data_IF_843938618797
#
_entry.id   IF_843938618797
#
_cell.length_a   1.000
_cell.length_b   1.000
_cell.length_c   1.000
_cell.angle_alpha   90.00
_cell.angle_beta   90.00
_cell.angle_gamma   90.00
#
_symmetry.space_group_name_H-M   'P 1'
#
loop_
_entity.id
_entity.type
_entity.pdbx_description
1 polymer ?
#
# COMPACT_ATOMS: atom_id res chain seq x y z
N UNK A 1 31.59 -33.59 -29.61
CA UNK A 1 30.24 -33.10 -29.45
C UNK A 1 30.74 -33.02 -27.99
N UNK A 2 31.77 -33.45 -26.97
CA UNK A 2 31.66 -32.74 -25.37
C UNK A 2 32.84 -31.63 -25.58
N UNK A 3 33.38 -31.59 -26.51
CA UNK A 3 34.12 -30.28 -26.86
C UNK A 3 33.28 -28.87 -26.69
N UNK A 4 32.20 -28.74 -27.80
CA UNK A 4 31.05 -27.90 -28.02
C UNK A 4 30.44 -27.97 -26.64
N UNK A 5 29.82 -29.05 -25.98
CA UNK A 5 28.55 -28.72 -24.52
C UNK A 5 29.47 -27.80 -24.03
N UNK A 6 30.95 -28.19 -23.22
CA UNK A 6 31.56 -27.55 -22.60
C UNK A 6 31.66 -26.32 -22.91
N UNK A 7 32.07 -25.88 -23.93
CA UNK A 7 32.10 -24.46 -24.48
C UNK A 7 30.43 -23.72 -24.36
N UNK A 8 29.28 -24.65 -24.19
CA UNK A 8 27.95 -24.03 -24.24
C UNK A 8 27.74 -24.07 -22.95
N UNK A 9 28.29 -24.60 -21.65
CA UNK A 9 27.80 -24.55 -20.36
C UNK A 9 28.94 -23.31 -20.01
N UNK A 10 30.38 -23.21 -20.17
CA UNK A 10 31.14 -22.26 -19.67
C UNK A 10 30.46 -20.76 -20.21
N UNK A 11 29.94 -20.58 -21.85
CA UNK A 11 28.61 -19.69 -21.70
C UNK A 11 27.62 -19.16 -21.00
N UNK A 12 27.13 -20.11 -20.64
CA UNK A 12 25.85 -20.27 -19.66
C UNK A 12 26.60 -20.08 -18.58
N UNK A 13 28.02 -19.87 -17.79
CA UNK A 13 28.36 -20.13 -16.59
C UNK A 13 28.60 -18.31 -16.25
N UNK A 14 29.28 -17.66 -17.32
CA UNK A 14 29.31 -17.05 -17.33
C UNK A 14 28.91 -15.82 -17.25
N UNK A 15 27.32 -16.05 -18.07
CA UNK A 15 26.19 -15.18 -17.90
C UNK A 15 25.75 -15.12 -16.58
N UNK A 16 25.06 -16.48 -16.45
CA UNK A 16 25.03 -16.44 -15.17
C UNK A 16 25.81 -16.12 -13.61
N UNK A 17 27.06 -16.38 -13.85
CA UNK A 17 28.02 -15.18 -12.70
C UNK A 17 27.89 -13.36 -12.93
N UNK A 18 27.49 -13.01 -14.30
CA UNK A 18 27.10 -11.47 -14.81
C UNK A 18 26.47 -11.50 -13.82
N UNK A 19 25.09 -12.05 -14.19
CA UNK A 19 23.56 -11.72 -14.12
C UNK A 19 23.87 -11.93 -12.51
N UNK A 20 24.25 -12.81 -11.63
CA UNK A 20 24.60 -13.00 -10.17
C UNK A 20 25.13 -11.91 -9.70
N UNK A 21 26.33 -11.19 -10.31
CA UNK A 21 27.20 -9.79 -9.97
C UNK A 21 26.11 -8.78 -9.89
N UNK A 22 25.70 -8.88 -10.94
CA UNK A 22 24.54 -7.52 -11.88
C UNK A 22 23.26 -7.55 -10.03
N UNK A 23 23.08 -8.56 -9.81
CA UNK A 23 22.03 -8.73 -8.76
C UNK A 23 22.23 -8.66 -7.13
N UNK A 24 23.37 -9.14 -7.11
CA UNK A 24 24.58 -8.82 -5.78
C UNK A 24 24.77 -6.99 -5.70
N UNK A 25 25.37 -6.24 -6.70
CA UNK A 25 25.52 -5.13 -6.80
C UNK A 25 24.22 -4.01 -6.32
N UNK A 26 22.95 -4.20 -6.93
CA UNK A 26 22.14 -3.63 -7.05
C UNK A 26 21.09 -3.91 -5.56
N UNK A 27 21.82 -5.32 -5.48
CA UNK A 27 20.93 -5.96 -4.13
C UNK A 27 21.57 -4.62 -2.92
N UNK A 28 22.92 -4.62 -2.79
CA UNK A 28 23.67 -3.88 -1.76
C UNK A 28 22.96 -2.59 -2.08
N UNK A 29 23.44 -1.61 -3.64
CA UNK A 29 23.28 -0.65 -3.92
C UNK A 29 21.41 -0.04 -2.88
N UNK A 30 20.97 -0.62 -3.39
CA UNK A 30 19.72 -0.30 -2.86
C UNK A 30 18.94 -0.81 -1.07
N UNK A 31 20.08 -1.13 -0.69
CA UNK A 31 20.03 -2.38 0.60
C UNK A 31 20.68 -0.42 2.00
N UNK A 32 21.35 0.42 0.80
CA UNK A 32 22.39 1.34 1.65
C UNK A 32 21.29 2.94 1.36
N UNK A 33 19.82 2.74 1.35
CA UNK A 33 19.37 3.57 0.54
C UNK A 33 18.39 3.72 1.85
N UNK A 34 18.89 4.34 2.65
CA UNK A 34 18.65 4.67 4.56
C UNK A 34 17.33 5.93 4.29
N UNK A 35 15.87 5.27 4.14
CA UNK A 35 14.81 6.20 4.26
C UNK A 35 14.81 6.93 5.77
N UNK A 36 15.62 7.92 6.07
CA UNK A 36 15.44 8.93 7.54
C UNK A 36 13.85 9.48 7.59
N UNK A 37 13.12 9.44 8.28
CA UNK A 37 11.84 9.61 8.55
C UNK A 37 12.16 10.31 9.49
N UNK A 38 11.35 11.62 9.91
CA UNK A 38 11.37 12.74 11.21
C UNK A 38 10.64 12.29 11.73
N UNK A 39 9.20 11.31 11.74
CA UNK A 39 8.26 11.00 12.73
C UNK A 39 8.43 9.79 12.99
N UNK A 40 8.06 9.30 14.82
CA UNK A 40 7.54 7.84 14.39
C UNK A 40 6.35 7.19 14.31
N UNK A 41 5.27 7.81 13.92
CA UNK A 41 4.43 7.81 13.48
C UNK A 41 4.04 7.79 11.77
N UNK A 42 3.26 6.68 11.27
CA UNK A 42 3.31 6.75 9.89
C UNK A 42 1.95 5.72 9.17
N UNK A 43 1.48 6.56 8.57
CA UNK A 43 0.81 5.96 7.56
C UNK A 43 0.74 5.16 6.28
N UNK A 44 0.09 4.15 6.24
CA UNK A 44 0.86 3.54 4.69
C UNK A 44 -0.70 2.94 4.25
N UNK A 45 -0.79 2.91 3.08
CA UNK A 45 -2.04 2.40 2.79
C UNK A 45 -2.23 3.26 0.83
N UNK A 46 -3.74 2.72 0.41
CA UNK A 46 -3.98 2.84 -1.01
C UNK A 46 -4.39 4.74 -1.36
N UNK A 47 -4.89 4.23 -2.49
CA UNK A 47 -5.37 5.85 -2.89
C UNK A 47 -6.72 6.83 -1.50
N UNK A 48 -7.13 6.17 -0.96
CA UNK A 48 -8.44 6.68 -0.31
C UNK A 48 -7.08 7.54 0.78
N UNK A 49 -5.99 6.38 1.36
CA UNK A 49 -5.20 7.07 2.71
C UNK A 49 -4.52 8.31 2.04
N UNK A 50 -3.64 7.87 0.96
CA UNK A 50 -3.02 9.06 0.10
C UNK A 50 -4.05 10.18 0.08
N UNK A 51 -4.90 10.25 -0.54
CA UNK A 51 -5.69 11.76 -1.11
C UNK A 51 -6.79 12.30 0.32
N UNK A 52 -6.86 11.09 1.06
CA UNK A 52 -7.45 12.23 2.79
C UNK A 52 -6.99 12.16 3.83
N UNK A 53 -5.65 12.09 4.07
CA UNK A 53 -5.08 12.53 5.20
C UNK A 53 -4.09 13.27 4.60
N UNK A 54 -3.77 14.53 5.14
CA UNK A 54 -2.61 15.28 5.01
C UNK A 54 -1.90 15.25 6.22
N UNK A 55 -0.55 14.53 5.92
CA UNK A 55 0.29 14.68 6.88
C UNK A 55 0.71 16.00 7.39
N UNK A 56 0.77 17.18 7.12
CA UNK A 56 1.19 18.78 7.03
C UNK A 56 0.07 18.82 8.13
N UNK A 57 -1.42 18.54 8.28
CA UNK A 57 -2.35 18.85 9.29
C UNK A 57 -2.19 17.92 10.24
N UNK A 58 -2.11 16.51 9.91
CA UNK A 58 -2.46 15.41 10.95
C UNK A 58 -0.79 15.46 11.26
N UNK A 59 -0.16 16.71 12.63
CA UNK A 59 1.19 16.46 13.01
C UNK A 59 1.42 15.60 13.85
N UNK A 60 3.09 15.28 13.38
CA UNK A 60 3.66 13.93 14.20
C UNK A 60 3.21 12.52 13.46
N UNK A 61 2.62 12.58 12.17
CA UNK A 61 2.64 11.88 10.98
C UNK A 61 3.14 11.61 10.20
N UNK A 62 3.79 10.12 9.26
CA UNK A 62 4.52 10.87 7.92
C UNK A 62 3.25 10.02 6.95
N UNK A 63 2.99 10.64 5.91
CA UNK A 63 2.26 9.32 4.93
C UNK A 63 2.82 8.97 3.57
N UNK A 64 2.95 7.63 3.75
CA UNK A 64 3.24 6.74 2.86
C UNK A 64 2.81 5.96 2.02
N UNK A 65 1.27 6.19 1.63
CA UNK A 65 0.34 5.91 1.41
C UNK A 65 0.73 6.52 -0.61
N UNK A 66 0.24 4.86 -1.31
CA UNK A 66 0.46 5.38 -2.81
C UNK A 66 -1.17 4.55 -3.53
N UNK A 67 -1.39 5.22 -4.67
CA UNK A 67 -2.80 4.58 -5.29
C UNK A 67 -2.57 3.36 -5.95
N UNK A 68 -3.90 2.65 -4.86
CA UNK A 68 -3.50 0.89 -5.69
C UNK A 68 -2.69 0.32 -4.40
N UNK A 69 -2.62 0.41 -3.78
CA UNK A 69 -1.61 -0.27 -3.05
C UNK A 69 -1.97 -1.40 -2.35
N UNK A 70 -1.38 -2.61 -2.71
CA UNK A 70 -1.23 -4.03 -2.12
C UNK A 70 -0.68 -4.20 -0.93
N UNK A 71 -1.12 -5.17 0.30
CA UNK A 71 -0.58 -5.26 1.26
C UNK A 71 0.93 -6.05 1.53
N UNK A 72 1.48 -6.58 -0.37
CA UNK A 72 2.76 -6.93 -0.54
C UNK A 72 3.57 -5.45 -0.20
N UNK A 73 3.00 -4.92 -1.14
CA UNK A 73 3.91 -3.11 -0.83
C UNK A 73 4.00 -2.43 0.36
N UNK A 74 3.08 -2.42 1.14
CA UNK A 74 2.98 -1.64 2.34
C UNK A 74 3.72 -3.00 3.40
N UNK A 75 3.89 -4.33 3.40
CA UNK A 75 4.43 -4.91 4.01
C UNK A 75 6.07 -4.44 3.50
N UNK A 76 6.36 -5.30 2.45
CA UNK A 76 7.95 -4.44 2.01
C UNK A 76 8.11 -3.02 2.44
N UNK A 77 7.33 -1.60 2.13
CA UNK A 77 7.43 -0.80 2.67
C UNK A 77 7.91 -0.98 4.62
N UNK A 78 6.69 -1.49 4.83
CA UNK A 78 6.99 -1.15 6.45
C UNK A 78 8.39 -2.14 6.86
N UNK A 79 8.99 -2.87 5.99
CA UNK A 79 9.92 -3.62 6.74
C UNK A 79 11.21 -2.76 6.14
N UNK A 80 11.49 -1.92 5.20
CA UNK A 80 12.30 -1.07 4.53
C UNK A 80 12.34 0.00 5.84
N UNK A 81 11.42 0.62 6.27
CA UNK A 81 11.18 1.59 7.05
C UNK A 81 11.67 1.23 8.29
N UNK A 82 11.60 0.36 8.87
CA UNK A 82 11.31 -0.67 10.29
C UNK A 82 12.90 -0.38 10.62
N UNK A 83 13.70 -0.64 9.25
CA UNK A 83 15.47 -1.27 9.37
C UNK A 83 16.55 0.03 9.76
N UNK A 84 16.03 1.09 10.00
CA UNK A 84 16.77 2.18 10.28
C UNK A 84 15.99 3.54 10.97
N UNK A 85 14.81 3.43 10.95
CA UNK A 85 14.03 4.32 11.67
C UNK A 85 13.23 3.44 12.91
N UNK A 86 12.99 3.90 14.10
CA UNK A 86 11.94 3.73 15.28
C UNK A 86 10.62 4.05 15.12
N UNK A 87 9.49 3.08 14.98
CA UNK A 87 8.13 3.60 14.46
C UNK A 87 6.99 2.85 15.64
N UNK A 88 6.55 4.34 16.01
CA UNK A 88 5.70 3.90 17.73
C UNK A 88 4.35 3.40 17.06
N UNK A 89 3.94 3.79 16.11
CA UNK A 89 2.60 3.52 15.45
C UNK A 89 2.66 3.49 13.79
N UNK A 90 1.67 2.47 13.27
CA UNK A 90 1.50 2.66 12.01
C UNK A 90 0.03 2.53 11.96
N UNK A 91 -0.73 3.52 11.20
CA UNK A 91 -2.07 3.37 10.62
C UNK A 91 -1.88 2.92 9.25
N UNK A 92 -2.69 2.06 9.11
CA UNK A 92 -2.62 0.85 7.93
C UNK A 92 -3.90 1.18 7.53
N UNK A 93 -4.70 1.66 5.96
CA UNK A 93 -5.63 1.25 5.26
C UNK A 93 -5.85 -0.07 5.10
N UNK A 94 -7.53 0.19 5.78
CA UNK A 94 -7.95 -1.83 5.59
C UNK A 94 -9.73 -1.24 5.24
N UNK A 95 -9.76 -1.20 3.97
CA UNK A 95 -11.50 -1.39 3.30
C UNK A 95 -11.69 -2.21 2.91
N UNK A 96 -12.91 -2.65 2.07
CA UNK A 96 -13.62 -4.11 1.97
C UNK A 96 -12.60 -4.59 0.45
N UNK A 97 -12.23 -2.99 -0.56
CA UNK A 97 -11.37 -3.49 -1.56
C UNK A 97 -10.07 -3.88 -1.80
N UNK A 98 -9.71 -3.68 0.01
CA UNK A 98 -7.87 -3.86 0.15
C UNK A 98 -8.29 -5.83 0.51
N UNK A 99 -8.93 -5.99 0.29
CA UNK A 99 -9.15 -7.79 1.38
C UNK A 99 -10.07 -8.58 0.20
N UNK A 100 -10.84 -8.19 -0.52
CA UNK A 100 -12.36 -8.22 -1.20
C UNK A 100 -11.63 -8.20 -2.87
N UNK A 101 -12.04 -9.97 -3.45
CA UNK A 101 -12.00 -10.16 -5.44
C UNK A 101 -10.23 -9.51 -5.68
N UNK A 102 -9.55 -9.59 -4.96
CA UNK A 102 -8.06 -9.73 -5.85
C UNK A 102 -8.13 -8.50 -6.71
N UNK A 103 -8.28 -7.31 -6.28
CA UNK A 103 -8.49 -6.37 -7.94
C UNK A 103 -7.00 -5.56 -7.78
N UNK A 104 -6.09 -5.37 -6.96
CA UNK A 104 -4.99 -5.39 -7.68
C UNK A 104 -4.18 -6.17 -7.91
N UNK A 105 -4.33 -7.45 -7.63
CA UNK A 105 -3.24 -8.30 -8.40
C UNK A 105 -4.50 -9.59 -10.16
N UNK A 106 -4.92 -8.36 -10.84
CA UNK A 106 -5.30 -9.10 -12.49
C UNK A 106 -3.93 -8.72 -13.09
N UNK A 107 -3.49 -9.77 -13.78
CA UNK A 107 -2.28 -9.78 -14.84
C UNK A 107 -2.57 -9.22 -15.46
N UNK A 108 -1.18 -8.25 -16.18
CA UNK A 108 -1.35 -7.30 -16.92
C UNK A 108 -2.17 -6.11 -16.88
N UNK A 109 -2.81 -5.75 -16.05
CA UNK A 109 -3.76 -3.96 -16.10
C UNK A 109 -3.88 -3.98 -14.55
N UNK A 110 -2.67 -3.98 -14.11
CA UNK A 110 -2.54 -3.25 -12.81
C UNK A 110 -1.79 -1.97 -12.02
N UNK A 111 -1.82 -1.86 -11.04
CA UNK A 111 -0.58 -0.89 -10.50
C UNK A 111 0.21 -1.48 -9.82
N UNK A 112 0.33 -2.67 -10.06
CA UNK A 112 1.62 -3.18 -10.17
C UNK A 112 3.00 -3.56 -10.88
N UNK A 113 2.42 -3.31 -12.00
CA UNK A 113 2.87 -3.36 -12.83
C UNK A 113 4.19 -2.27 -12.96
N UNK A 114 3.58 -0.88 -12.52
CA UNK A 114 4.52 0.21 -12.15
C UNK A 114 5.16 0.29 -10.93
N UNK A 115 4.83 -0.45 -9.85
CA UNK A 115 5.78 -0.52 -8.51
C UNK A 115 6.45 -1.35 -8.28
N UNK A 116 6.58 -2.42 -9.02
CA UNK A 116 7.42 -3.86 -8.85
C UNK A 116 8.41 -3.38 -9.05
N UNK A 117 8.72 -2.93 -10.27
CA UNK A 117 10.16 -2.51 -10.65
C UNK A 117 10.95 -2.30 -9.38
N UNK A 118 9.95 -0.90 -9.01
CA UNK A 118 10.96 -0.07 -7.68
C UNK A 118 11.18 -0.98 -6.52
N UNK A 119 10.44 -1.73 -6.08
CA UNK A 119 10.46 -2.72 -4.99
C UNK A 119 11.22 -4.10 -5.50
N UNK A 120 11.80 -4.61 -6.45
CA UNK A 120 12.07 -5.72 -6.92
C UNK A 120 13.36 -6.25 -6.05
N UNK A 121 14.44 -5.75 -5.77
CA UNK A 121 15.35 -5.49 -4.79
C UNK A 121 14.92 -6.04 -3.41
N UNK A 122 13.76 -5.46 -3.09
CA UNK A 122 13.30 -5.18 -1.56
C UNK A 122 12.82 -6.39 -1.37
N UNK A 123 12.19 -7.06 -2.41
CA UNK A 123 10.77 -8.49 -2.06
C UNK A 123 11.78 -9.78 -1.48
N UNK A 124 11.31 -9.85 -0.55
CA UNK A 124 11.80 -11.54 0.08
C UNK A 124 11.45 -12.31 -1.05
N UNK A 125 12.44 -13.80 -1.32
CA UNK A 125 12.12 -14.92 -2.21
C UNK A 125 10.41 -15.57 -2.13
N UNK A 126 10.08 -15.29 -1.10
CA UNK A 126 8.28 -15.80 -0.85
C UNK A 126 7.70 -14.67 -1.84
N UNK A 127 8.30 -13.78 -1.67
CA UNK A 127 7.45 -12.35 -2.17
C UNK A 127 7.52 -12.30 -4.11
N UNK A 128 8.74 -12.92 -4.40
CA UNK A 128 8.98 -13.22 -5.80
C UNK A 128 8.13 -14.39 -6.50
N UNK A 129 8.22 -15.16 -5.33
CA UNK A 129 7.38 -16.74 -6.00
C UNK A 129 5.93 -16.56 -5.99
N UNK A 130 5.81 -15.62 -4.47
CA UNK A 130 4.08 -14.97 -4.98
C UNK A 130 3.23 -14.20 -6.02
N UNK A 131 4.53 -13.39 -6.38
CA UNK A 131 3.76 -12.86 -7.60
C UNK A 131 4.28 -13.21 -8.99
N UNK A 132 5.46 -14.20 -8.92
CA UNK A 132 5.06 -15.04 -10.09
C UNK A 132 4.00 -16.46 -10.42
N UNK A 133 3.72 -16.56 -9.23
CA UNK A 133 2.13 -17.16 -9.33
C UNK A 133 1.59 -16.47 -9.42
N UNK A 134 0.78 -15.49 -8.81
CA UNK A 134 -0.52 -14.92 -9.14
C UNK A 134 -0.15 -13.95 -10.49
N UNK A 135 0.51 -13.25 -10.57
CA UNK A 135 0.96 -12.21 -11.74
C UNK A 135 1.95 -12.63 -12.72
N UNK A 136 2.12 -13.78 -13.37
CA UNK A 136 3.43 -14.09 -13.89
C UNK A 136 3.36 -12.81 -15.01
N UNK A 137 2.90 -12.46 -15.75
CA UNK A 137 3.01 -11.71 -16.81
C UNK A 137 3.04 -10.31 -16.19
N UNK A 138 2.64 -9.50 -15.65
CA UNK A 138 3.12 -8.13 -14.70
C UNK A 138 4.44 -8.39 -14.33
N UNK A 139 5.33 -9.63 -13.52
CA UNK A 139 6.32 -10.06 -12.92
C UNK A 139 7.53 -10.16 -14.17
N UNK A 140 7.39 -10.47 -15.40
CA UNK A 140 7.95 -10.59 -16.07
C UNK A 140 8.16 -8.88 -16.86
N UNK A 141 7.18 -8.48 -17.14
CA UNK A 141 7.38 -7.08 -17.11
C UNK A 141 7.97 -6.16 -16.72
N UNK A 142 7.51 -6.46 -15.35
CA UNK A 142 8.74 -5.95 -14.30
C UNK A 142 10.22 -6.01 -14.39
N UNK A 143 10.27 -7.04 -15.03
CA UNK A 143 11.98 -8.02 -15.32
C UNK A 143 12.19 -7.02 -16.78
N UNK A 144 11.53 -6.81 -17.36
CA UNK A 144 12.02 -6.49 -18.47
C UNK A 144 11.95 -4.70 -18.19
N UNK A 145 11.50 -4.38 -17.54
CA UNK A 145 11.42 -2.88 -17.18
C UNK A 145 12.51 -2.41 -16.21
N UNK A 146 12.92 -3.47 -15.65
CA UNK A 146 14.70 -3.28 -14.80
C UNK A 146 15.15 -3.46 -15.86
N UNK A 147 15.33 -4.39 -16.34
CA UNK A 147 16.60 -4.13 -17.49
C UNK A 147 16.66 -3.43 -18.08
N UNK A 148 15.72 -2.96 -19.49
CA UNK A 148 16.01 -1.45 -20.05
C UNK A 148 16.40 -0.20 -19.17
N UNK A 149 15.49 0.09 -17.66
CA UNK A 149 15.89 1.04 -17.20
C UNK A 149 17.51 1.02 -16.73
N UNK A 150 17.91 -0.46 -16.43
CA UNK A 150 19.37 -0.33 -16.34
C UNK A 150 20.43 0.20 -17.17
N UNK A 151 20.18 -0.34 -18.57
CA UNK A 151 20.61 -0.21 -19.61
C UNK A 151 20.99 1.56 -19.57
N UNK A 152 19.40 2.11 -20.02
CA UNK A 152 19.63 3.55 -19.74
C UNK A 152 20.51 4.19 -18.83
N UNK A 153 20.32 3.95 -17.23
CA UNK A 153 21.25 4.28 -16.36
C UNK A 153 22.61 3.92 -16.45
N UNK A 154 23.13 2.99 -17.22
CA UNK A 154 24.48 2.31 -17.67
C UNK A 154 25.10 3.79 -18.16
N UNK A 155 24.22 3.93 -19.52
CA UNK A 155 24.37 4.53 -20.80
C UNK A 155 24.81 6.21 -19.94
N UNK A 156 23.32 6.52 -19.19
CA UNK A 156 23.14 7.91 -18.83
C UNK A 156 23.96 8.63 -17.81
N UNK A 157 24.26 7.80 -16.89
CA UNK A 157 24.54 7.94 -15.57
C UNK A 157 23.57 8.81 -14.63
N UNK A 158 22.34 8.19 -14.79
CA UNK A 158 20.95 9.01 -13.94
C UNK A 158 21.14 7.84 -13.45
N UNK A 159 20.68 8.25 -11.59
CA UNK A 159 20.31 8.23 -10.22
C UNK A 159 18.49 7.70 -10.43
N UNK A 160 18.19 6.70 -10.65
CA UNK A 160 16.58 6.18 -10.40
C UNK A 160 16.05 7.02 -9.23
N UNK A 161 15.53 7.56 -9.02
CA UNK A 161 14.38 7.97 -8.20
C UNK A 161 15.03 8.79 -7.07
N UNK A 162 14.60 9.61 -6.44
CA UNK A 162 14.14 10.47 -5.26
C UNK A 162 13.54 9.29 -4.41
N UNK A 163 14.03 8.97 -3.55
CA UNK A 163 13.38 8.14 -2.30
C UNK A 163 11.74 8.36 -1.88
N UNK A 164 11.70 9.83 -1.92
CA UNK A 164 10.36 10.12 -1.57
C UNK A 164 9.18 9.82 -2.52
N UNK A 165 9.30 9.31 -4.07
CA UNK A 165 8.40 9.47 -5.00
C UNK A 165 7.98 7.17 -4.76
N UNK A 166 9.19 6.53 -4.37
CA UNK A 166 9.22 5.03 -4.11
C UNK A 166 8.09 4.78 -3.17
N UNK A 167 8.12 5.42 -1.65
CA UNK A 167 7.85 5.22 -0.75
C UNK A 167 6.08 6.08 -0.85
N UNK A 168 5.61 6.81 -1.79
CA UNK A 168 4.12 7.29 -1.55
C UNK A 168 4.63 8.59 -0.73
N UNK A 169 3.44 9.44 -0.63
CA UNK A 169 3.54 10.65 0.38
C UNK A 169 1.99 11.44 0.11
N UNK A 170 0.82 11.88 0.64
CA UNK A 170 0.08 12.30 0.73
C UNK A 170 -0.19 13.25 -0.63
N UNK A 171 -0.98 13.70 -1.23
CA UNK A 171 -0.79 13.90 -2.82
C UNK A 171 -3.04 14.27 -2.65
N UNK A 172 -3.23 15.37 -2.79
CA UNK A 172 -4.22 16.22 -3.03
C UNK A 172 -5.09 15.95 -4.41
N UNK A 173 -6.09 15.45 -4.45
CA UNK A 173 -6.95 15.78 -5.41
C UNK A 173 -7.51 16.80 -6.10
N UNK A 174 -7.38 17.74 -7.08
CA UNK A 174 -7.94 18.63 -7.13
C UNK A 174 -9.40 18.84 -6.53
N UNK A 175 -9.96 20.12 -6.43
CA UNK A 175 -11.66 20.45 -6.42
C UNK A 175 -12.50 19.63 -7.49
N UNK A 176 -13.61 19.35 -6.78
CA UNK A 176 -13.84 18.64 -8.16
C UNK A 176 -14.89 19.77 -8.22
N UNK A 177 -14.94 20.07 -9.63
CA UNK A 177 -15.92 21.45 -10.21
C UNK A 177 -16.85 20.58 -10.85
N UNK A 178 -16.63 19.25 -11.03
CA UNK A 178 -18.01 18.54 -11.93
C UNK A 178 -17.98 16.91 -11.25
N UNK A 179 -19.36 16.90 -10.86
CA UNK A 179 -19.49 15.28 -10.60
C UNK A 179 -19.26 14.66 -11.03
N UNK A 180 -18.14 13.51 -11.07
CA UNK A 180 -17.92 12.37 -11.98
C UNK A 180 -18.97 11.36 -12.20
N UNK A 181 -20.14 10.87 -13.31
CA UNK A 181 -20.97 10.27 -13.56
C UNK A 181 -20.60 8.92 -12.78
N UNK A 182 -21.67 8.76 -11.75
CA UNK A 182 -21.76 7.08 -11.37
C UNK A 182 -21.93 6.29 -12.57
N UNK A 183 -20.51 5.80 -12.72
CA UNK A 183 -20.65 4.45 -13.36
C UNK A 183 -21.44 3.44 -12.60
N UNK A 184 -22.58 2.83 -12.86
CA UNK A 184 -22.90 1.24 -12.06
C UNK A 184 -21.95 0.71 -12.44
N UNK A 185 -21.35 -0.22 -11.18
CA UNK A 185 -20.35 -1.17 -11.23
C UNK A 185 -21.01 -2.26 -10.98
N UNK A 186 -20.69 -3.08 -11.80
CA UNK A 186 -21.26 -5.05 -12.11
C UNK A 186 -20.73 -5.72 -10.93
N UNK A 187 -20.99 -5.69 -9.31
CA UNK A 187 -20.57 -6.67 -8.77
C UNK A 187 -20.49 -8.01 -8.61
N UNK A 188 -19.05 -8.61 -8.68
CA UNK A 188 -18.87 -9.86 -8.24
C UNK A 188 -18.81 -10.24 -7.20
N UNK A 189 -19.71 -11.96 -6.91
CA UNK A 189 -19.87 -12.08 -5.20
C UNK A 189 -18.39 -11.99 -4.76
N UNK A 190 -18.71 -11.37 -3.36
CA UNK A 190 -17.44 -10.77 -2.40
C UNK A 190 -17.08 -12.02 -2.37
N UNK A 191 -15.70 -12.29 -2.53
CA UNK A 191 -14.55 -13.28 -1.70
C UNK A 191 -13.22 -12.72 -1.36
N UNK A 192 -13.46 -12.79 0.32
CA UNK A 192 -11.78 -12.50 0.86
C UNK A 192 -10.56 -13.42 0.10
N UNK A 193 -9.36 -12.78 -0.45
CA UNK A 193 -8.59 -12.94 -1.40
C UNK A 193 -7.43 -13.50 -0.29
N UNK A 194 -6.82 -14.49 -0.20
CA UNK A 194 -6.14 -15.53 0.65
C UNK A 194 -4.71 -14.65 0.30
N UNK A 195 -4.52 -14.06 -0.65
CA UNK A 195 -3.20 -13.16 -1.00
C UNK A 195 -2.69 -11.68 -0.32
N UNK A 196 -3.62 -11.46 -0.46
CA UNK A 196 -3.97 -9.93 0.53
C UNK A 196 -3.99 -10.21 2.17
N UNK A 197 -4.69 -11.36 2.53
CA UNK A 197 -4.86 -11.22 4.09
C UNK A 197 -3.66 -11.87 4.37
N UNK A 198 -2.64 -12.84 3.52
CA UNK A 198 -1.76 -13.20 3.71
C UNK A 198 -0.34 -12.47 4.13
N UNK A 199 -0.48 -11.30 3.22
CA UNK A 199 0.34 -10.01 3.57
C UNK A 199 -0.31 -9.07 4.91
N UNK A 200 -1.55 -9.14 4.79
CA UNK A 200 -1.55 -8.23 6.44
C UNK A 200 -1.21 -8.78 7.58
N UNK A 201 -1.57 -9.76 7.42
CA UNK A 201 -0.86 -11.43 8.51
C UNK A 201 0.24 -11.06 8.63
N UNK A 202 1.57 -10.99 7.83
CA UNK A 202 2.80 -10.65 7.88
C UNK A 202 2.84 -8.96 8.39
N UNK A 203 2.04 -7.85 8.04
CA UNK A 203 2.26 -6.80 8.72
C UNK A 203 2.01 -6.82 9.81
N UNK A 204 1.13 -7.79 10.60
CA UNK A 204 0.45 -7.65 11.88
C UNK A 204 1.54 -8.38 12.69
N UNK A 205 1.90 -9.26 12.32
CA UNK A 205 3.53 -10.08 13.04
C UNK A 205 4.40 -9.26 13.06
N UNK A 206 4.97 -8.18 12.13
CA UNK A 206 6.20 -7.63 12.17
C UNK A 206 5.73 -6.37 13.03
N UNK A 207 4.56 -5.28 13.38
CA UNK A 207 3.98 -4.73 14.08
C UNK A 207 4.23 -5.10 15.54
N UNK A 208 3.90 -6.81 15.52
CA UNK A 208 3.82 -7.35 16.99
C UNK A 208 5.12 -7.31 17.74
N UNK A 209 6.49 -7.63 16.54
CA UNK A 209 7.97 -8.01 16.70
C UNK A 209 8.57 -6.90 17.11
N UNK A 210 8.11 -5.68 16.46
CA UNK A 210 8.49 -4.32 16.71
C UNK A 210 8.21 -3.68 17.61
N UNK A 211 7.22 -3.85 18.50
CA UNK A 211 6.48 -3.21 19.14
C UNK A 211 5.62 -1.76 18.49
N UNK A 212 5.40 -1.85 17.60
CA UNK A 212 4.71 -0.84 16.45
C UNK A 212 3.30 -0.94 16.85
N UNK A 213 2.71 0.15 17.14
CA UNK A 213 1.41 -0.09 17.14
C UNK A 213 0.47 0.21 16.03
N UNK A 214 -0.51 -0.66 16.04
CA UNK A 214 -0.97 -1.04 14.64
C UNK A 214 -2.75 -0.31 15.19
N UNK A 215 -2.85 0.70 13.77
CA UNK A 215 -4.50 1.21 13.75
C UNK A 215 -4.55 0.94 12.58
N UNK A 216 -5.82 0.15 12.24
CA UNK A 216 -6.11 0.06 10.68
C UNK A 216 -7.45 1.09 10.53
N UNK A 217 -7.62 1.83 9.56
CA UNK A 217 -8.06 2.84 9.12
C UNK A 217 -9.21 2.34 8.01
N UNK A 218 -10.28 3.11 7.89
CA UNK A 218 -11.14 3.40 6.56
C UNK A 218 -11.19 4.53 6.52
N UNK A 219 -11.20 5.41 5.82
CA UNK A 219 -11.10 6.81 5.43
C UNK A 219 -12.81 6.74 4.77
N UNK A 220 -13.41 8.47 5.03
CA UNK A 220 -14.88 8.09 4.64
C UNK A 220 -15.12 8.14 3.02
N UNK A 221 -16.57 8.13 2.40
CA UNK A 221 -16.97 7.48 1.73
C UNK A 221 -18.34 8.24 0.54
N UNK A 222 -18.03 8.98 -0.29
CA UNK A 222 -19.03 9.12 -0.38
C UNK A 222 -20.63 8.85 -0.58
N UNK A 223 -21.72 9.32 0.51
CA UNK A 223 -22.50 8.93 0.79
C UNK A 223 -23.51 8.66 -0.16
N UNK A 224 -23.40 9.43 -1.44
CA UNK A 224 -24.35 8.80 -3.01
C UNK A 224 -23.88 7.08 -3.21
N UNK A 225 -23.09 6.93 -3.03
CA UNK A 225 -22.68 5.47 -3.25
C UNK A 225 -23.93 4.84 -2.46
N UNK A 226 -25.02 4.20 -3.34
CA UNK A 226 -26.18 3.66 -2.98
C UNK A 226 -25.42 2.23 -2.94
N UNK A 227 -24.83 1.56 -3.85
CA UNK A 227 -24.33 0.52 -4.09
C UNK A 227 -23.46 0.09 -2.38
N UNK A 228 -22.90 0.71 -2.34
CA UNK A 228 -21.37 0.82 -0.91
C UNK A 228 -22.67 0.40 0.26
N UNK A 229 -23.69 0.32 0.56
CA UNK A 229 -24.72 -0.14 1.56
C UNK A 229 -25.39 -1.60 1.71
N UNK A 230 -24.94 -2.24 0.27
CA UNK A 230 -25.19 -3.73 -0.18
C UNK A 230 -24.41 -5.06 0.27
N UNK A 231 -23.21 -4.47 -0.25
CA UNK A 231 -22.41 -5.89 -0.74
C UNK A 231 -21.09 -6.57 -0.03
N UNK A 232 -20.25 -5.67 0.20
CA UNK A 232 -18.84 -6.01 0.49
C UNK A 232 -18.45 -5.85 2.01
N UNK A 233 -19.83 -5.20 2.94
CA UNK A 233 -19.80 -4.97 3.98
C UNK A 233 -19.30 -6.34 4.90
N UNK A 234 -20.79 -7.06 4.73
CA UNK A 234 -20.90 -8.12 5.49
C UNK A 234 -19.45 -9.06 5.82
N UNK A 235 -18.99 -9.61 4.20
CA UNK A 235 -17.63 -10.66 4.50
C UNK A 235 -16.52 -9.66 5.11
N UNK A 236 -16.58 -8.55 4.90
CA UNK A 236 -15.39 -7.59 5.16
C UNK A 236 -15.11 -7.47 6.54
N UNK A 237 -16.43 -6.98 7.38
CA UNK A 237 -16.92 -6.90 8.77
C UNK A 237 -16.73 -8.60 9.32
N UNK A 238 -17.17 -9.48 8.66
CA UNK A 238 -16.82 -10.89 9.71
C UNK A 238 -15.77 -10.93 9.59
N UNK A 239 -15.06 -10.57 8.75
CA UNK A 239 -13.52 -10.97 8.63
C UNK A 239 -12.74 -10.54 9.43
N UNK A 240 -13.05 -8.89 9.79
CA UNK A 240 -12.31 -8.09 10.87
C UNK A 240 -12.60 -9.08 12.48
N UNK A 241 -14.13 -8.84 12.44
CA UNK A 241 -14.53 -9.41 13.33
C UNK A 241 -14.21 -10.69 14.16
N UNK A 242 -13.59 -11.66 13.03
CA UNK A 242 -13.35 -13.02 13.32
C UNK A 242 -11.70 -13.04 13.57
N UNK A 243 -11.34 -11.81 12.67
CA UNK A 243 -9.04 -12.59 12.56
C UNK A 243 -8.77 -11.01 13.00
N UNK A 244 -9.50 -9.95 13.32
CA UNK A 244 -8.43 -9.07 13.49
C UNK A 244 -9.26 -7.62 15.11
N UNK A 245 -10.13 -8.38 15.52
CA UNK A 245 -10.92 -7.77 16.54
C UNK A 245 -10.37 -7.45 17.50
N UNK A 246 -9.20 -7.67 18.11
CA UNK A 246 -7.79 -7.27 18.73
C UNK A 246 -7.55 -5.58 18.59
N UNK A 247 -7.45 -5.59 17.38
CA UNK A 247 -6.69 -4.48 16.56
C UNK A 247 -7.61 -3.02 16.45
N UNK A 248 -6.77 -2.33 16.60
CA UNK A 248 -7.55 -1.10 16.70
C UNK A 248 -8.21 -0.72 15.22
N UNK A 249 -9.28 -0.40 15.05
CA UNK A 249 -10.11 -0.16 13.82
C UNK A 249 -10.98 0.88 13.35
N UNK A 250 -10.39 2.08 13.07
CA UNK A 250 -11.26 3.91 12.79
C UNK A 250 -11.53 3.65 11.53
N UNK A 251 -12.95 3.41 11.68
CA UNK A 251 -13.99 2.85 10.87
C UNK A 251 -14.52 4.74 10.54
N UNK A 252 -14.20 5.81 9.63
CA UNK A 252 -15.09 6.40 8.94
C UNK A 252 -16.11 6.44 7.32
N UNK A 253 -16.12 4.90 7.07
CA UNK A 253 -17.36 4.65 5.93
C UNK A 253 -18.67 5.33 6.25
N UNK A 254 -18.62 5.68 7.37
CA UNK A 254 -20.39 6.28 7.73
C UNK A 254 -20.07 7.81 8.21
N UNK A 255 -18.72 8.42 8.08
CA UNK A 255 -18.74 9.92 8.60
C UNK A 255 -18.95 10.83 6.91
N UNK A 256 -19.81 11.33 6.81
CA UNK A 256 -20.75 12.30 5.55
C UNK A 256 -19.66 13.47 6.06
N UNK A 257 -18.56 13.77 4.93
CA UNK A 257 -18.50 14.97 4.81
C UNK A 257 -19.40 15.60 3.92
N UNK A 258 -18.99 17.35 3.37
CA UNK A 258 -20.04 17.83 2.74
C UNK A 258 -20.16 17.49 1.23
N UNK A 259 -21.16 17.49 0.39
CA UNK A 259 -21.06 16.36 -1.13
C UNK A 259 -19.82 17.25 -1.92
N UNK A 260 -19.60 18.61 -2.02
CA UNK A 260 -18.17 18.92 -2.81
C UNK A 260 -17.08 18.73 -2.30
N UNK A 261 -16.88 17.85 -1.12
CA UNK A 261 -15.69 17.34 -0.88
C UNK A 261 -15.11 16.55 -1.25
N UNK A 262 -15.99 15.67 -1.96
CA UNK A 262 -15.37 14.37 -3.00
C UNK A 262 -14.75 14.50 -3.91
N UNK A 263 -13.55 14.19 -4.50
CA UNK A 263 -13.74 13.97 -6.36
C UNK A 263 -14.02 12.81 -7.17
N UNK A 264 -14.49 11.83 -6.24
CA UNK A 264 -15.40 10.70 -6.71
C UNK A 264 -16.26 9.77 -6.06
N UNK A 265 -16.59 8.85 -6.25
CA UNK A 265 -17.52 7.65 -5.26
C UNK A 265 -16.97 7.18 -4.54
N UNK A 266 -15.29 7.04 -4.91
CA UNK A 266 -14.57 6.90 -3.50
C UNK A 266 -13.24 7.40 -2.71
N UNK A 267 -13.42 8.53 -3.42
CA UNK A 267 -12.06 9.59 -3.12
C UNK A 267 -12.80 11.00 -2.75
N UNK A 268 -11.84 11.18 -1.43
CA UNK A 268 -11.78 12.64 -1.19
C UNK A 268 -11.02 13.52 -2.16
N UNK A 269 -11.63 15.41 -2.24
CA UNK A 269 -10.81 15.97 -3.01
C UNK A 269 -9.91 16.70 -2.03
N UNK A 270 -9.27 17.69 -2.47
CA UNK A 270 -8.21 18.41 -1.34
C UNK A 270 -9.23 19.31 -0.34
N UNK A 271 -10.52 19.77 -0.49
CA UNK A 271 -10.92 20.19 0.28
C UNK A 271 -11.80 19.03 1.24
N UNK A 272 -12.38 17.82 1.13
CA UNK A 272 -12.46 16.28 1.44
C UNK A 272 -11.38 16.40 2.49
N UNK A 273 -10.20 15.77 1.96
CA UNK A 273 -8.90 15.89 2.72
C UNK A 273 -8.62 16.72 3.74
N UNK A 274 -8.56 18.31 3.64
CA UNK A 274 -8.69 19.30 4.57
C UNK A 274 -9.57 18.66 5.88
N UNK A 275 -11.10 18.76 5.38
CA UNK A 275 -11.68 18.05 6.67
C UNK A 275 -11.86 17.35 7.25
N UNK A 276 -11.16 16.01 6.79
CA UNK A 276 -10.90 14.89 7.26
C UNK A 276 -9.95 14.73 8.12
N UNK A 277 -8.33 15.27 7.65
CA UNK A 277 -7.34 15.70 8.54
C UNK A 277 -7.44 16.76 9.70
N UNK A 278 -8.25 17.51 9.92
CA UNK A 278 -8.52 18.11 10.95
C UNK A 278 -9.36 18.02 11.74
N UNK A 279 -10.80 16.93 11.30
CA UNK A 279 -11.55 15.91 12.51
C UNK A 279 -10.34 15.01 12.99
N UNK A 280 -9.62 14.51 12.08
CA UNK A 280 -8.51 13.45 13.10
C UNK A 280 -7.78 13.99 13.94
N UNK A 281 -7.19 15.25 13.91
CA UNK A 281 -6.26 15.47 14.63
C UNK A 281 -6.89 16.45 15.85
N UNK A 282 -8.09 17.53 15.26
CA UNK A 282 -8.51 17.86 16.55
C UNK A 282 -9.87 17.26 17.32
N UNK A 283 -10.05 15.96 16.45
CA UNK A 283 -11.00 15.22 17.39
C UNK A 283 -11.40 15.46 19.41
N UNK A 284 -12.09 16.18 19.28
CA UNK A 284 -12.25 16.00 21.56
C UNK A 284 -10.97 16.89 22.15
N UNK A 285 -9.97 17.56 21.33
CA UNK A 285 -9.10 17.91 21.66
C UNK A 285 -7.74 16.89 22.09
N UNK A 286 -7.83 15.69 21.71
CA UNK A 286 -7.19 14.65 21.47
C UNK A 286 -6.74 13.87 20.44
N UNK A 287 -7.50 14.10 19.16
CA UNK A 287 -6.84 13.73 18.27
C UNK A 287 -7.46 12.31 17.84
N UNK A 288 -6.43 10.99 17.63
CA UNK A 288 -6.54 10.02 17.64
C UNK A 288 -6.17 9.09 18.65
N UNK A 289 -5.81 9.37 19.97
CA UNK A 289 -6.16 9.16 21.34
C UNK A 289 -7.45 9.07 21.67
N UNK A 290 -8.47 10.22 21.22
CA UNK A 290 -9.40 10.38 21.26
C UNK A 290 -10.63 9.59 20.06
N UNK A 291 -10.65 9.49 19.69
CA UNK A 291 -10.73 8.63 18.12
C UNK A 291 -10.68 6.76 18.65
N UNK A 292 -9.11 6.79 19.46
CA UNK A 292 -9.41 5.12 20.00
C UNK A 292 -10.75 4.52 20.91
N UNK A 293 -11.22 6.18 21.69
CA UNK A 293 -11.95 5.73 22.20
C UNK A 293 -13.41 6.28 22.54
N UNK A 294 -13.34 6.28 21.27
CA UNK A 294 -14.48 6.65 20.62
C UNK A 294 -15.78 5.68 20.20
N UNK A 295 -16.91 6.00 19.23
CA UNK A 295 -18.06 4.90 18.41
C UNK A 295 -17.00 4.82 17.13
N UNK A 296 -16.32 5.42 16.60
CA UNK A 296 -15.68 5.01 15.81
C UNK A 296 -14.21 4.30 15.62
N UNK A 297 -13.95 3.67 17.00
CA UNK A 297 -13.37 2.41 16.80
C UNK A 297 -14.05 1.08 17.01
N UNK A 298 -13.81 0.28 15.72
CA UNK A 298 -14.99 -0.63 15.77
C UNK A 298 -14.61 -1.71 16.69
N UNK A 299 -13.35 -1.63 17.44
CA UNK A 299 -12.99 -2.90 18.44
C UNK A 299 -13.68 -2.24 19.76
N UNK A 300 -14.36 -1.03 19.88
CA UNK A 300 -14.70 -0.79 21.04
C UNK A 300 -16.50 -1.45 21.13
N UNK A 301 -17.06 -1.99 19.42
CA UNK A 301 -18.31 -2.43 19.51
C UNK A 301 -18.55 -3.50 20.19
N UNK A 302 -16.96 -4.49 20.46
CA UNK A 302 -16.98 -5.94 20.95
C UNK A 302 -17.09 -5.44 22.53
N UNK A 303 -16.47 -4.86 23.02
CA UNK A 303 -16.68 -5.01 24.63
C UNK A 303 -17.81 -4.51 24.91
#
# INVERSE_FOLDING_TARGET
>A
MKKFICKILLFITIIVIIILGQFLYLYYKNHDNIVKINTKNIIIGDSNTRWSMDDKIIKGYSNFSTGGETYLFAETKLNILTKHNKIDTLILSFSPHNIINNMWWNDGETPLDNRMPAFYYDFSFENHLDLLKNTPKSYMLALTTIGKSKIDNIVSFKNYGNNSSRFGSYLPNPENETQHPIKPYKYKKPIITNIETKYLQKIIRLCKEKKIKLILIQPPKNYLRKDYKNYDHKEFYNYYDQHLKDIDFLDFSKLELPPHAYWDMNHVDIVGAEYFSNFIYHYQGGGIKKLLESKYNRKNLHK
#
